data_IF_092126923740
#
_entry.id   IF_092126923740
#
_cell.length_a   1.000
_cell.length_b   1.000
_cell.length_c   1.000
_cell.angle_alpha   90.00
_cell.angle_beta   90.00
_cell.angle_gamma   90.00
#
_symmetry.space_group_name_H-M   'P 1'
#
loop_
_entity.id
_entity.type
_entity.pdbx_description
1 polymer ?
#
# COMPACT_ATOMS: atom_id res chain seq x y z
N UNK A 1 28.30 9.98 63.38
CA UNK A 1 29.76 10.03 62.76
C UNK A 1 29.66 9.64 61.41
N UNK A 2 30.20 10.52 60.81
CA UNK A 2 31.31 10.22 59.77
C UNK A 2 30.63 9.63 58.55
N UNK A 3 31.07 10.94 57.82
CA UNK A 3 30.65 10.93 56.45
C UNK A 3 32.55 10.22 55.61
N UNK A 4 31.89 9.57 54.36
CA UNK A 4 33.29 10.12 53.15
C UNK A 4 32.70 9.72 51.82
N UNK A 5 33.43 10.47 51.36
CA UNK A 5 32.58 10.59 49.93
C UNK A 5 33.94 10.57 48.61
N UNK A 6 33.58 10.41 47.65
CA UNK A 6 35.04 11.04 46.17
C UNK A 6 35.13 9.71 45.28
N UNK A 7 35.09 9.36 44.56
CA UNK A 7 34.97 11.22 42.86
C UNK A 7 34.90 10.32 41.84
N UNK A 8 34.65 11.52 41.15
CA UNK A 8 34.41 11.97 39.50
C UNK A 8 36.08 12.13 39.23
N UNK A 9 36.28 12.67 37.60
CA UNK A 9 35.66 12.12 36.11
C UNK A 9 37.44 12.19 35.27
N UNK A 10 37.28 11.90 34.37
CA UNK A 10 38.22 12.09 33.24
C UNK A 10 37.75 12.36 31.59
N UNK A 11 37.49 13.45 31.45
CA UNK A 11 37.62 14.10 30.03
C UNK A 11 38.96 14.05 29.39
N UNK A 12 39.07 13.84 28.21
CA UNK A 12 40.18 14.52 27.47
C UNK A 12 40.05 13.97 25.62
N UNK A 13 39.47 15.04 24.84
CA UNK A 13 40.33 15.87 24.72
C UNK A 13 40.94 15.87 22.93
N UNK A 14 40.71 16.21 22.24
CA UNK A 14 40.72 16.47 20.66
C UNK A 14 42.16 16.69 19.93
N UNK A 15 42.49 16.03 19.01
CA UNK A 15 43.29 16.63 18.37
C UNK A 15 43.26 16.48 16.50
N UNK A 16 43.01 17.83 15.78
CA UNK A 16 43.12 17.53 14.24
C UNK A 16 44.45 16.86 13.68
N UNK A 17 44.24 16.53 12.90
CA UNK A 17 46.01 16.97 12.16
C UNK A 17 45.41 16.84 10.50
N UNK A 18 45.25 17.52 9.67
CA UNK A 18 45.09 17.58 8.27
C UNK A 18 46.78 17.42 7.57
N UNK A 19 47.01 16.85 6.76
CA UNK A 19 48.18 16.98 5.87
C UNK A 19 47.71 16.17 4.40
N UNK A 20 47.89 17.06 3.47
CA UNK A 20 47.74 16.55 1.85
C UNK A 20 48.83 16.26 1.06
N UNK A 21 49.16 15.45 0.10
CA UNK A 21 49.86 15.60 -0.68
C UNK A 21 49.49 14.55 -2.48
N UNK A 22 49.25 15.92 -3.03
CA UNK A 22 49.91 15.40 -4.57
C UNK A 22 49.15 14.55 -5.26
N UNK A 23 48.46 14.88 -6.87
CA UNK A 23 48.08 14.25 -7.95
C UNK A 23 49.28 13.53 -8.51
N UNK A 24 48.87 11.78 -8.17
CA UNK A 24 49.41 11.19 -9.36
C UNK A 24 49.61 11.31 -10.46
N UNK A 25 50.68 11.20 -11.30
CA UNK A 25 50.04 11.38 -12.45
C UNK A 25 49.32 10.26 -14.00
N UNK A 26 48.46 10.91 -14.64
CA UNK A 26 47.86 10.12 -15.39
C UNK A 26 48.49 8.74 -16.00
N UNK A 27 48.63 7.23 -16.46
CA UNK A 27 48.90 6.76 -17.21
C UNK A 27 48.17 6.95 -18.47
N UNK A 28 48.97 6.48 -19.57
CA UNK A 28 48.98 6.86 -21.18
C UNK A 28 47.88 5.80 -21.75
N UNK A 29 47.13 5.97 -22.58
CA UNK A 29 45.77 5.81 -23.14
C UNK A 29 45.72 4.11 -23.67
N UNK A 30 45.51 3.49 -23.04
CA UNK A 30 44.79 1.68 -23.72
C UNK A 30 43.73 2.17 -24.75
N UNK A 31 43.99 1.79 -26.05
CA UNK A 31 43.24 1.86 -27.27
C UNK A 31 41.55 1.67 -26.49
N UNK A 32 40.74 2.79 -26.81
CA UNK A 32 39.27 2.55 -26.48
C UNK A 32 38.60 1.32 -27.63
N UNK A 33 38.08 1.09 -26.90
CA UNK A 33 36.82 0.01 -27.87
C UNK A 33 35.50 -0.12 -28.01
N UNK A 34 36.30 0.05 -29.57
CA UNK A 34 34.92 0.97 -30.23
C UNK A 34 33.68 0.68 -29.78
N UNK A 35 32.79 1.59 -29.56
CA UNK A 35 31.10 2.12 -29.11
C UNK A 35 30.50 0.88 -29.41
N UNK A 36 30.25 -0.13 -28.87
CA UNK A 36 29.16 -1.61 -29.37
C UNK A 36 28.19 -0.52 -29.54
N UNK A 37 27.61 -1.02 -30.75
CA UNK A 37 26.30 -0.67 -30.80
C UNK A 37 25.19 -0.68 -30.03
N UNK A 38 24.43 0.23 -29.74
CA UNK A 38 23.41 0.29 -28.88
C UNK A 38 22.64 -0.43 -28.90
N UNK A 39 23.07 -1.75 -27.70
CA UNK A 39 21.35 -2.30 -27.27
C UNK A 39 20.53 -1.93 -27.54
N UNK A 40 19.40 -2.81 -28.90
CA UNK A 40 18.15 -2.27 -29.15
C UNK A 40 17.45 -2.43 -27.50
N UNK A 41 17.29 -1.51 -27.10
CA UNK A 41 16.13 -1.43 -25.82
C UNK A 41 14.95 -2.41 -26.52
N UNK A 42 14.12 -3.48 -25.54
CA UNK A 42 13.03 -3.70 -26.19
C UNK A 42 12.39 -1.93 -26.62
N UNK A 43 11.84 -2.54 -27.51
CA UNK A 43 10.43 -1.54 -28.19
C UNK A 43 9.86 -1.65 -26.98
N UNK A 44 9.42 -0.61 -26.08
CA UNK A 44 8.35 -0.64 -25.31
C UNK A 44 7.06 -0.96 -26.44
N UNK A 45 6.93 -2.06 -26.83
CA UNK A 45 5.50 -2.44 -27.37
C UNK A 45 4.55 -2.23 -26.96
N UNK A 46 3.47 -1.88 -27.72
CA UNK A 46 1.96 -1.41 -27.63
C UNK A 46 1.22 -2.54 -26.20
N UNK A 47 1.98 -3.26 -25.40
CA UNK A 47 1.86 -3.18 -23.89
C UNK A 47 0.33 -3.10 -23.86
N UNK A 48 -0.92 -3.36 -24.12
CA UNK A 48 -2.02 -2.87 -23.13
C UNK A 48 -1.59 -2.17 -21.63
N UNK A 49 -2.02 -0.86 -20.89
CA UNK A 49 -1.60 -0.53 -20.12
C UNK A 49 -2.20 -1.68 -18.84
N UNK A 50 -1.59 -2.37 -18.03
CA UNK A 50 -2.13 -3.49 -17.61
C UNK A 50 -3.33 -2.67 -16.80
N UNK A 51 -4.32 -3.94 -16.89
CA UNK A 51 -6.03 -3.37 -16.26
C UNK A 51 -5.80 -3.36 -14.72
N UNK A 52 -6.20 -2.20 -14.43
CA UNK A 52 -6.58 -2.63 -13.06
C UNK A 52 -7.69 -3.37 -12.59
N UNK A 53 -6.73 -4.27 -11.52
CA UNK A 53 -7.83 -5.88 -11.70
C UNK A 53 -8.05 -6.11 -9.95
N UNK A 54 -8.46 -6.97 -9.42
CA UNK A 54 -9.03 -6.95 -8.72
C UNK A 54 -7.53 -7.20 -7.11
N UNK A 55 -6.59 -8.13 -7.52
CA UNK A 55 -5.59 -8.32 -7.19
C UNK A 55 -4.64 -6.89 -6.62
N UNK A 56 -4.44 -6.44 -7.56
CA UNK A 56 -3.68 -5.09 -7.69
C UNK A 56 -4.19 -4.07 -6.75
N UNK A 57 -5.98 -4.14 -6.57
CA UNK A 57 -6.29 -3.25 -5.56
C UNK A 57 -6.26 -3.85 -4.40
N UNK A 58 -6.56 -5.33 -4.15
CA UNK A 58 -5.95 -5.48 -2.81
C UNK A 58 -4.48 -5.50 -2.25
N UNK A 59 -3.96 -5.61 -3.08
CA UNK A 59 -2.27 -4.98 -2.50
C UNK A 59 -1.89 -4.27 -2.34
N UNK A 60 -2.44 -3.02 -3.16
CA UNK A 60 -2.42 -1.71 -2.81
C UNK A 60 -3.30 -1.10 -1.05
N UNK A 61 -4.47 -2.08 -1.03
CA UNK A 61 -5.22 -1.36 0.05
C UNK A 61 -4.59 -1.94 1.49
N UNK A 62 -4.45 -3.37 1.24
CA UNK A 62 -3.34 -4.49 2.56
C UNK A 62 -2.00 -3.27 3.02
N UNK A 63 -1.24 -3.00 1.48
CA UNK A 63 0.15 -2.35 1.90
C UNK A 63 -0.64 -1.13 2.48
N UNK A 64 -1.74 -0.38 2.31
CA UNK A 64 -1.80 1.07 3.03
C UNK A 64 -2.16 0.90 4.56
N UNK A 65 -3.06 -0.39 4.45
CA UNK A 65 -3.55 -0.19 5.83
C UNK A 65 -2.57 -0.62 6.78
N UNK A 66 -1.64 -1.95 6.24
CA UNK A 66 -0.46 -2.45 7.15
C UNK A 66 0.32 -1.05 8.04
N UNK A 67 0.85 -0.66 6.48
CA UNK A 67 1.54 1.05 6.45
C UNK A 67 1.08 1.75 7.71
N UNK A 68 -0.08 2.08 7.92
CA UNK A 68 -0.83 2.92 8.59
C UNK A 68 -0.79 2.46 10.06
N UNK A 69 -0.81 1.00 10.27
CA UNK A 69 -1.28 0.25 11.65
C UNK A 69 -2.54 0.49 11.68
N UNK A 70 -3.96 0.08 10.49
CA UNK A 70 -4.86 0.65 10.89
C UNK A 70 -5.56 -0.27 11.94
N UNK A 71 -5.44 -1.64 12.07
CA UNK A 71 -5.83 -2.83 12.06
C UNK A 71 -4.19 -3.60 13.48
N UNK A 72 -5.01 -3.47 14.68
CA UNK A 72 -3.95 -4.05 15.63
C UNK A 72 -3.84 -5.53 15.25
N UNK A 73 -4.92 -6.10 15.20
CA UNK A 73 -5.48 -7.64 14.85
C UNK A 73 -5.42 -8.13 13.29
N UNK A 74 -4.65 -7.32 12.44
CA UNK A 74 -4.34 -7.90 10.83
C UNK A 74 -4.36 -8.99 10.65
N UNK A 75 -4.01 -10.25 11.21
CA UNK A 75 -3.46 -11.64 11.24
C UNK A 75 -5.00 -12.19 11.20
N UNK A 76 -6.21 -11.54 11.86
CA UNK A 76 -7.14 -12.35 12.11
C UNK A 76 -8.33 -11.65 11.24
N UNK A 77 -8.07 -10.54 10.14
CA UNK A 77 -8.94 -9.69 9.21
C UNK A 77 -8.48 -10.56 7.62
N UNK A 78 -10.00 -10.81 6.70
CA UNK A 78 -9.25 -11.22 5.56
C UNK A 78 -10.18 -10.17 4.93
N UNK A 79 -9.47 -9.84 3.65
CA UNK A 79 -9.84 -8.94 2.40
C UNK A 79 -10.65 -9.66 1.15
N UNK A 80 -11.33 -9.21 0.80
CA UNK A 80 -12.11 -9.70 -0.28
C UNK A 80 -12.51 -8.82 -1.19
N UNK A 81 -12.27 -8.72 -2.58
CA UNK A 81 -12.67 -7.56 -3.17
C UNK A 81 -14.45 -8.49 -3.43
N UNK A 82 -15.41 -6.94 -3.14
CA UNK A 82 -16.62 -6.98 -3.34
C UNK A 82 -16.90 -6.74 -5.00
N UNK A 83 -17.10 -8.04 -6.04
CA UNK A 83 -17.53 -7.90 -6.94
C UNK A 83 -18.94 -7.63 -7.12
N UNK A 84 -19.10 -6.55 -7.70
CA UNK A 84 -20.34 -5.87 -8.73
C UNK A 84 -20.16 -6.43 -10.35
N UNK A 85 -19.65 -7.45 -10.14
CA UNK A 85 -19.68 -8.52 -11.57
C UNK A 85 -20.01 -9.72 -11.25
N UNK A 86 -21.48 -10.30 -11.26
CA UNK A 86 -21.88 -11.33 -11.56
C UNK A 86 -21.22 -11.79 -13.10
N UNK A 87 -20.35 -12.60 -13.67
CA UNK A 87 -20.19 -13.23 -14.37
C UNK A 87 -20.94 -13.86 -15.30
N UNK A 88 -21.35 -12.69 -16.32
CA UNK A 88 -21.77 -12.73 -17.24
C UNK A 88 -21.16 -14.14 -18.12
N UNK A 89 -21.69 -15.46 -17.59
CA UNK A 89 -21.75 -16.27 -18.63
C UNK A 89 -22.19 -16.31 -19.86
N UNK A 90 -22.37 -16.26 -20.98
CA UNK A 90 -23.26 -16.32 -21.86
C UNK A 90 -23.94 -17.82 -22.17
N UNK A 91 -25.76 -17.66 -21.46
CA UNK A 91 -25.88 -17.98 -22.23
C UNK A 91 -28.02 -17.98 -21.27
N UNK A 92 -28.98 -17.66 -22.28
CA UNK A 92 -30.42 -17.72 -22.69
C UNK A 92 -30.92 -17.03 -21.72
N UNK A 93 -31.57 -16.01 -21.57
CA UNK A 93 -33.41 -14.84 -22.09
C UNK A 93 -34.11 -15.55 -20.63
N UNK A 94 -34.18 -14.27 -19.96
CA UNK A 94 -35.39 -13.31 -19.91
C UNK A 94 -35.59 -12.08 -18.56
N UNK A 95 -35.83 -11.62 -18.96
CA UNK A 95 -36.39 -9.79 -19.08
C UNK A 95 -35.87 -9.92 -17.38
N UNK A 96 -35.45 -8.94 -17.01
CA UNK A 96 -36.10 -7.30 -16.66
C UNK A 96 -35.27 -6.08 -16.98
N UNK A 97 -36.28 -5.36 -18.06
CA UNK A 97 -36.15 -3.67 -17.97
C UNK A 97 -34.75 -3.09 -17.29
N UNK A 98 -33.47 -2.71 -17.91
CA UNK A 98 -32.69 -1.46 -18.15
C UNK A 98 -33.37 -0.56 -17.59
N UNK A 99 -31.81 -0.14 -16.76
CA UNK A 99 -30.94 0.98 -17.17
C UNK A 99 -30.15 1.23 -17.41
N UNK A 100 -29.55 0.49 -19.10
CA UNK A 100 -28.57 0.45 -19.78
C UNK A 100 -28.38 1.90 -19.76
N UNK A 101 -27.69 2.63 -18.91
CA UNK A 101 -26.72 3.70 -19.59
C UNK A 101 -25.46 3.12 -19.90
N UNK A 102 -24.30 3.88 -20.79
CA UNK A 102 -23.43 3.24 -21.36
C UNK A 102 -22.47 3.46 -19.87
N UNK A 103 -21.81 2.41 -19.64
CA UNK A 103 -20.87 2.24 -18.76
C UNK A 103 -19.87 3.03 -19.37
N UNK A 104 -19.75 4.24 -18.99
CA UNK A 104 -18.45 5.12 -19.36
C UNK A 104 -17.63 4.44 -19.16
N UNK A 105 -16.34 4.83 -19.62
CA UNK A 105 -14.91 4.72 -19.14
C UNK A 105 -15.11 5.29 -17.05
N UNK A 106 -15.46 5.03 -16.79
CA UNK A 106 -15.77 5.25 -15.60
C UNK A 106 -14.61 4.48 -14.53
N UNK A 107 -14.18 5.24 -14.26
CA UNK A 107 -12.25 4.57 -13.06
C UNK A 107 -12.88 3.39 -13.07
N UNK A 108 -11.62 2.65 -13.20
CA UNK A 108 -12.17 1.27 -12.49
C UNK A 108 -11.81 1.06 -11.17
N UNK A 109 -13.07 1.37 -10.38
CA UNK A 109 -13.00 1.15 -8.56
C UNK A 109 -13.40 -0.13 -8.66
N UNK A 110 -12.87 -0.68 -7.49
CA UNK A 110 -12.71 -2.08 -6.80
C UNK A 110 -12.90 -1.90 -6.06
N UNK A 111 -14.30 -1.95 -4.91
CA UNK A 111 -15.12 -2.86 -3.70
C UNK A 111 -14.43 -3.67 -3.15
N UNK A 112 -13.81 -3.28 -1.61
CA UNK A 112 -12.95 -4.28 -1.02
C UNK A 112 -13.79 -4.26 0.61
N UNK A 113 -14.22 -5.69 1.18
CA UNK A 113 -14.70 -6.11 2.12
C UNK A 113 -13.38 -6.46 2.99
N UNK A 114 -13.29 -5.65 4.28
CA UNK A 114 -12.80 -6.42 5.72
C UNK A 114 -13.58 -7.34 6.04
N UNK A 115 -13.35 -8.50 6.29
CA UNK A 115 -14.10 -9.16 7.39
C UNK A 115 -13.04 -9.90 8.20
N UNK A 116 -13.59 -9.89 9.64
CA UNK A 116 -13.75 -10.94 10.85
C UNK A 116 -13.46 -12.16 9.80
N UNK A 117 -11.99 -12.84 10.36
CA UNK A 117 -11.86 -14.22 10.14
C UNK A 117 -11.64 -14.86 12.05
N UNK A 118 -12.33 -16.19 12.15
CA UNK A 118 -12.39 -16.74 13.36
C UNK A 118 -12.07 -18.13 13.28
N UNK A 119 -11.49 -18.39 14.29
CA UNK A 119 -10.36 -19.83 14.36
C UNK A 119 -9.33 -19.34 14.14
N UNK A 120 -8.19 -20.55 14.18
CA UNK A 120 -6.74 -20.77 13.68
C UNK A 120 -5.98 -19.44 15.20
N UNK A 121 -6.55 -19.39 16.16
CA UNK A 121 -6.24 -18.94 17.13
C UNK A 121 -6.93 -16.88 17.08
N UNK A 122 -7.86 -17.44 16.27
CA UNK A 122 -8.55 -15.67 16.39
C UNK A 122 -10.04 -15.39 16.56
N UNK A 123 -10.16 -14.45 17.71
CA UNK A 123 -11.76 -15.12 18.60
C UNK A 123 -12.90 -14.98 17.72
N UNK A 124 -13.96 -15.05 18.52
CA UNK A 124 -15.26 -14.94 17.63
C UNK A 124 -15.91 -16.30 17.84
N UNK A 125 -17.09 -16.44 17.23
CA UNK A 125 -17.76 -17.47 16.25
C UNK A 125 -17.11 -17.88 14.82
N UNK A 126 -16.91 -19.37 15.00
CA UNK A 126 -16.32 -19.76 13.51
C UNK A 126 -17.37 -19.96 12.61
N UNK A 127 -18.50 -20.02 12.98
CA UNK A 127 -19.64 -19.64 11.91
C UNK A 127 -20.10 -18.39 11.60
N UNK A 128 -19.16 -17.65 11.93
CA UNK A 128 -19.74 -15.80 10.98
C UNK A 128 -18.35 -15.31 10.73
N UNK A 129 -18.37 -14.24 9.87
CA UNK A 129 -17.63 -13.92 9.08
C UNK A 129 -17.64 -12.51 9.08
N UNK A 130 -18.26 -11.52 9.82
CA UNK A 130 -18.65 -10.15 9.86
C UNK A 130 -17.80 -8.84 8.93
N UNK A 131 -18.65 -8.51 8.23
CA UNK A 131 -17.92 -6.97 7.52
C UNK A 131 -17.43 -6.55 8.92
N UNK A 132 -16.26 -6.04 8.76
CA UNK A 132 -15.75 -4.78 9.86
C UNK A 132 -15.68 -3.72 9.26
N UNK A 133 -15.12 -3.44 8.08
CA UNK A 133 -15.02 -2.17 7.08
C UNK A 133 -15.08 -2.59 5.87
N UNK A 134 -15.33 -1.58 4.78
CA UNK A 134 -15.85 -1.46 2.96
C UNK A 134 -13.98 -0.35 2.74
N UNK A 135 -13.81 -0.64 1.63
CA UNK A 135 -12.93 0.56 0.96
C UNK A 135 -13.55 -0.05 -0.58
N UNK A 136 -12.95 1.49 -1.62
CA UNK A 136 -13.04 1.09 -2.74
C UNK A 136 -11.86 1.98 -2.94
N UNK A 137 -11.14 1.30 -3.79
CA UNK A 137 -9.76 1.11 -4.65
C UNK A 137 -9.96 1.64 -6.13
N UNK A 138 -9.44 2.92 -6.27
CA UNK A 138 -9.20 3.34 -7.06
C UNK A 138 -8.21 3.17 -8.83
N UNK A 139 -8.12 2.53 -9.94
CA UNK A 139 -7.14 2.82 -10.71
C UNK A 139 -6.17 4.16 -10.13
N UNK A 140 -6.74 5.05 -9.64
CA UNK A 140 -5.81 6.14 -9.56
C UNK A 140 -4.52 6.51 -8.40
N UNK A 141 -5.44 4.80 -6.92
CA UNK A 141 -4.55 4.64 -6.21
C UNK A 141 -5.22 5.58 -4.78
N UNK A 142 -6.53 6.37 -5.23
CA UNK A 142 -7.28 6.90 -4.50
C UNK A 142 -8.21 5.62 -3.58
N UNK A 143 -7.97 6.08 -2.19
CA UNK A 143 -8.65 4.97 -1.24
C UNK A 143 -9.47 5.68 -0.60
N UNK A 144 -10.65 4.96 -0.64
CA UNK A 144 -12.00 5.72 -0.09
C UNK A 144 -12.55 4.81 1.37
N UNK A 145 -12.58 4.94 2.28
CA UNK A 145 -13.47 4.10 3.65
C UNK A 145 -14.90 4.33 3.77
N UNK A 146 -15.76 3.52 3.64
CA UNK A 146 -16.75 3.99 4.09
C UNK A 146 -17.24 4.08 5.32
N UNK A 147 -18.22 5.29 5.40
CA UNK A 147 -18.91 5.86 6.81
C UNK A 147 -19.54 5.21 6.69
N UNK A 148 -20.07 4.44 7.72
CA UNK A 148 -21.32 4.11 8.40
C UNK A 148 -22.41 5.30 9.10
N UNK A 149 -21.86 5.72 9.51
CA UNK A 149 -23.12 7.21 10.25
C UNK A 149 -23.34 7.94 9.21
N UNK A 150 -22.42 7.95 8.15
CA UNK A 150 -22.99 9.15 6.65
C UNK A 150 -24.03 8.26 6.02
N UNK A 151 -23.32 7.28 5.89
CA UNK A 151 -23.84 6.17 5.06
C UNK A 151 -23.61 5.70 3.66
N UNK A 152 -21.85 6.63 3.48
CA UNK A 152 -21.09 6.54 2.06
C UNK A 152 -19.99 6.84 2.10
N UNK A 153 -19.08 6.52 0.82
CA UNK A 153 -17.32 6.11 1.28
C UNK A 153 -16.81 7.65 0.93
N UNK A 154 -16.11 8.04 2.23
CA UNK A 154 -15.19 9.25 2.41
C UNK A 154 -13.94 8.92 2.06
N UNK A 155 -13.50 9.99 1.73
CA UNK A 155 -11.79 9.82 1.57
C UNK A 155 -11.17 9.21 2.99
N UNK A 156 -9.98 8.52 2.34
CA UNK A 156 -9.33 7.88 3.38
C UNK A 156 -8.21 8.22 4.52
N UNK A 157 -7.71 9.75 4.48
CA UNK A 157 -7.18 9.77 5.59
C UNK A 157 -8.31 11.34 6.09
N UNK A 158 -9.57 11.26 5.23
CA UNK A 158 -10.57 12.09 6.19
C UNK A 158 -11.39 11.15 7.42
N UNK A 159 -11.14 9.90 7.20
CA UNK A 159 -12.07 9.02 8.14
C UNK A 159 -10.75 8.48 9.62
N UNK A 160 -9.14 8.38 8.77
CA UNK A 160 -8.16 8.46 9.51
C UNK A 160 -8.39 9.68 10.45
N UNK A 161 -8.47 10.27 10.49
CA UNK A 161 -8.55 11.60 11.01
C UNK A 161 -9.40 11.78 12.08
N UNK A 162 -10.68 11.64 11.75
CA UNK A 162 -12.05 11.57 12.52
C UNK A 162 -11.39 10.43 13.37
N UNK A 163 -11.04 9.28 13.04
CA UNK A 163 -11.34 7.96 14.07
C UNK A 163 -10.13 8.38 15.10
N UNK A 164 -8.89 8.43 15.27
CA UNK A 164 -8.04 9.20 15.43
C UNK A 164 -8.53 10.66 16.61
N UNK A 165 -9.31 11.32 16.48
CA UNK A 165 -9.70 12.56 17.15
C UNK A 165 -11.22 12.03 18.17
N UNK A 166 -11.25 10.60 17.91
CA UNK A 166 -12.82 10.39 18.59
C UNK A 166 -12.56 10.35 20.30
N UNK A 167 -11.72 9.81 20.33
CA UNK A 167 -11.28 9.40 21.95
C UNK A 167 -11.72 10.74 22.94
N UNK A 168 -12.94 10.66 22.85
CA UNK A 168 -13.65 11.87 24.43
C UNK A 168 -14.51 11.62 24.83
#
# INVERSE_FOLDING_TARGET
MVLKSMGLPAALALAMLSMGCGPAADPPAAPEPAPAAPAIAPAAGDAPAAAFDATRALDMLQARLAADHVYADAPCLQYAAETDAEPVAADAAASSSASTEPASTASAVIEVAVREKHGDGCPGDPQTAPVRDRYRVERSGAILWYDAAEGDFVGYTQRARGSAGGML
#
